data_IF_980911033444
#
_entry.id   IF_980911033444
#
_cell.length_a   1.000
_cell.length_b   1.000
_cell.length_c   1.000
_cell.angle_alpha   90.00
_cell.angle_beta   90.00
_cell.angle_gamma   90.00
#
_symmetry.space_group_name_H-M   'P 1'
#
loop_
_entity.id
_entity.type
_entity.pdbx_description
1 polymer ?
#
# COMPACT_ATOMS: atom_id res chain seq x y z
N UNK A 1 1.69 14.43 -19.00
CA UNK A 1 1.41 13.88 -17.28
C UNK A 1 -0.05 12.67 -18.42
N UNK A 2 0.65 11.40 -18.03
CA UNK A 2 -0.42 10.22 -18.42
C UNK A 2 -1.77 10.63 -17.76
N UNK A 3 -2.83 10.69 -18.88
CA UNK A 3 -4.01 10.85 -18.46
C UNK A 3 -4.75 9.75 -18.19
N UNK A 4 -5.54 9.47 -17.26
CA UNK A 4 -6.42 8.01 -16.64
C UNK A 4 -6.18 8.25 -14.97
N UNK A 5 -7.14 7.20 -14.79
CA UNK A 5 -7.71 6.78 -13.69
C UNK A 5 -6.31 6.25 -12.46
N UNK A 6 -5.62 5.99 -11.64
CA UNK A 6 -5.16 5.64 -10.32
C UNK A 6 -5.92 5.01 -9.17
N UNK A 7 -5.84 3.57 -9.54
CA UNK A 7 -6.76 2.64 -8.25
C UNK A 7 -6.43 3.19 -7.19
N UNK A 8 -6.56 3.54 -5.54
CA UNK A 8 -5.89 3.51 -4.27
C UNK A 8 -6.97 2.58 -3.30
N UNK A 9 -6.56 1.41 -3.24
CA UNK A 9 -7.01 0.46 -1.94
C UNK A 9 -7.41 0.91 -0.96
N UNK A 10 -8.13 0.96 0.09
CA UNK A 10 -8.51 1.51 1.68
C UNK A 10 -8.21 2.76 1.04
N UNK A 11 -8.77 3.35 0.47
CA UNK A 11 -8.63 4.86 0.30
C UNK A 11 -9.99 6.05 1.40
N UNK A 12 -10.41 5.30 2.38
CA UNK A 12 -11.62 5.61 3.11
C UNK A 12 -11.16 6.44 4.20
N UNK A 13 -9.65 6.33 4.76
CA UNK A 13 -8.90 6.74 6.24
C UNK A 13 -7.41 6.38 6.07
N UNK A 14 -6.75 7.29 7.01
CA UNK A 14 -4.68 6.46 7.06
C UNK A 14 -4.25 7.23 5.66
N UNK A 15 -3.41 6.40 5.96
CA UNK A 15 -2.61 6.28 4.54
C UNK A 15 -3.11 5.86 3.35
N UNK A 16 -4.36 5.50 2.56
CA UNK A 16 -4.71 5.69 1.90
C UNK A 16 -5.77 7.08 1.07
N UNK A 17 -6.30 7.84 2.10
CA UNK A 17 -7.04 8.51 2.26
C UNK A 17 -5.84 9.74 1.85
N UNK A 18 -4.73 9.67 2.57
CA UNK A 18 -3.68 10.53 2.28
C UNK A 18 -3.25 10.55 0.99
N UNK A 19 -3.13 9.04 0.21
CA UNK A 19 -2.46 9.23 -0.97
C UNK A 19 -3.12 9.93 -2.09
N UNK A 20 -5.12 9.40 -2.02
CA UNK A 20 -5.48 9.34 -2.84
C UNK A 20 -5.85 11.36 -2.53
N UNK A 21 -5.94 11.94 -1.54
CA UNK A 21 -5.85 13.32 -1.27
C UNK A 21 -4.22 13.86 -2.42
N UNK A 22 -3.40 13.03 -1.99
CA UNK A 22 -2.36 13.64 -2.57
C UNK A 22 -2.01 13.71 -4.14
N UNK A 23 -2.76 12.43 -4.48
CA UNK A 23 -2.77 12.09 -6.02
C UNK A 23 -3.60 13.18 -6.76
N UNK A 24 -4.93 13.39 -6.34
CA UNK A 24 -5.83 14.28 -6.96
C UNK A 24 -5.02 15.83 -6.77
N UNK A 25 -4.49 16.22 -5.40
CA UNK A 25 -3.64 17.55 -5.33
C UNK A 25 -2.77 17.59 -6.57
N UNK A 26 -2.31 16.55 -7.05
CA UNK A 26 -0.97 16.23 -7.95
C UNK A 26 -1.75 16.46 -9.58
N UNK A 27 -2.90 16.08 -9.90
CA UNK A 27 -3.98 16.34 -11.08
C UNK A 27 -4.24 14.99 -11.32
N UNK A 28 -4.22 14.27 -10.84
CA UNK A 28 -4.80 12.93 -11.50
C UNK A 28 -6.00 12.26 -10.99
N UNK A 29 -6.79 11.46 -11.63
CA UNK A 29 -7.98 11.04 -11.64
C UNK A 29 -7.85 9.55 -10.60
N UNK A 30 -8.43 10.36 -9.55
CA UNK A 30 -8.82 8.61 -8.93
C UNK A 30 -9.38 8.11 -8.05
N UNK A 31 -9.92 6.35 -8.25
CA UNK A 31 -10.82 5.81 -7.69
C UNK A 31 -10.58 5.25 -6.41
N UNK A 32 -11.08 5.41 -5.73
CA UNK A 32 -11.18 4.57 -4.32
C UNK A 32 -11.61 3.63 -4.17
N UNK A 33 -11.48 2.68 -3.95
CA UNK A 33 -11.74 1.60 -3.44
C UNK A 33 -12.07 1.07 -1.59
N UNK A 34 -13.22 1.03 -1.07
CA UNK A 34 -12.94 0.48 0.20
C UNK A 34 -13.99 -0.17 0.40
N UNK A 35 -14.48 -0.79 1.48
CA UNK A 35 -15.64 -1.40 1.81
C UNK A 35 -17.04 -0.65 2.08
N UNK A 36 -16.48 0.56 2.36
CA UNK A 36 -17.92 1.18 2.28
C UNK A 36 -18.60 1.84 1.06
N UNK A 37 -17.55 1.78 -0.02
CA UNK A 37 -17.30 2.98 -1.14
C UNK A 37 -17.20 4.60 -1.04
N UNK A 38 -16.68 4.98 0.04
CA UNK A 38 -16.71 6.16 0.09
C UNK A 38 -15.26 6.49 0.07
N UNK A 39 -14.81 7.96 -0.68
CA UNK A 39 -13.66 7.94 -0.38
C UNK A 39 -14.03 9.70 0.12
N UNK A 40 -12.92 10.36 0.30
CA UNK A 40 -12.42 11.98 0.40
C UNK A 40 -12.99 12.89 -0.42
N UNK A 41 -11.61 11.90 -1.91
CA UNK A 41 -11.56 12.87 -3.64
C UNK A 41 -11.79 11.81 -3.87
N UNK A 42 -12.06 11.68 -5.31
CA UNK A 42 -11.97 11.19 -6.52
C UNK A 42 -13.98 10.37 -6.49
N UNK A 43 -13.80 9.21 -7.50
CA UNK A 43 -15.00 8.44 -7.60
C UNK A 43 -14.60 7.03 -6.36
N UNK A 44 -15.31 7.16 -5.60
CA UNK A 44 -15.46 5.99 -4.66
C UNK A 44 -16.09 4.61 -5.13
N UNK A 45 -15.59 3.39 -4.88
CA UNK A 45 -16.27 1.61 -5.24
C UNK A 45 -16.35 1.31 -4.32
N UNK A 46 -17.45 0.46 -3.99
CA UNK A 46 -17.59 -0.19 -2.85
C UNK A 46 -16.74 -1.95 -3.38
N UNK A 47 -15.60 -2.28 -2.26
CA UNK A 47 -15.05 -3.46 -2.85
C UNK A 47 -14.33 -4.26 -1.18
N UNK A 48 -14.89 -5.15 -1.09
CA UNK A 48 -13.86 -6.13 -0.09
C UNK A 48 -12.98 -6.62 -1.05
N UNK A 49 -11.97 -6.42 -0.24
CA UNK A 49 -10.52 -6.67 -0.64
C UNK A 49 -10.35 -8.25 -0.66
N UNK A 50 -11.02 -8.71 0.39
CA UNK A 50 -10.89 -10.28 0.73
C UNK A 50 -11.63 -11.19 -0.45
N UNK A 51 -12.75 -10.53 -1.20
CA UNK A 51 -13.42 -10.99 -2.10
C UNK A 51 -12.83 -10.67 -3.74
N UNK A 52 -12.16 -11.64 -4.28
CA UNK A 52 -11.40 -12.33 -5.84
C UNK A 52 -12.55 -11.26 -6.68
N UNK A 53 -14.08 -11.74 -6.09
CA UNK A 53 -14.87 -11.49 -7.23
C UNK A 53 -15.10 -9.86 -7.27
N UNK A 54 -15.28 -9.70 -5.71
CA UNK A 54 -15.54 -7.92 -5.49
C UNK A 54 -14.48 -7.20 -6.16
N UNK A 55 -13.22 -7.56 -6.14
CA UNK A 55 -11.96 -6.86 -6.99
C UNK A 55 -12.19 -6.83 -8.28
N UNK A 56 -12.09 -8.24 -8.74
CA UNK A 56 -12.30 -7.89 -10.67
C UNK A 56 -13.86 -6.77 -10.50
N UNK A 57 -15.06 -7.42 -10.38
CA UNK A 57 -16.06 -6.25 -10.24
C UNK A 57 -15.32 -4.94 -10.10
N UNK A 58 -15.36 -4.25 -9.53
CA UNK A 58 -15.02 -3.16 -8.94
C UNK A 58 -13.54 -2.62 -10.05
N UNK A 59 -12.69 -3.19 -10.31
CA UNK A 59 -11.74 -2.74 -11.28
C UNK A 59 -12.40 -2.59 -12.61
N UNK A 60 -13.25 -3.50 -12.88
CA UNK A 60 -13.78 -3.51 -14.54
C UNK A 60 -15.22 -2.09 -14.03
N UNK A 61 -15.48 -1.81 -13.17
CA UNK A 61 -15.82 -0.58 -13.10
C UNK A 61 -15.29 0.76 -13.10
N UNK A 62 -14.27 0.53 -12.50
CA UNK A 62 -13.55 1.69 -13.03
C UNK A 62 -13.12 2.30 -14.36
N UNK A 63 -12.69 1.02 -14.98
CA UNK A 63 -11.73 0.57 -16.51
C UNK A 63 -13.46 1.37 -17.35
N UNK A 64 -14.13 1.10 -17.10
CA UNK A 64 -15.61 1.54 -17.45
C UNK A 64 -15.63 2.53 -17.38
N UNK A 65 -14.72 3.60 -17.01
CA UNK A 65 -14.99 5.31 -17.21
C UNK A 65 -13.78 6.08 -17.78
N UNK A 66 -12.71 5.24 -17.51
CA UNK A 66 -11.55 5.41 -19.11
C UNK A 66 -10.47 5.07 -18.33
N UNK A 67 -8.77 5.04 -19.07
CA UNK A 67 -8.06 3.86 -18.96
C UNK A 67 -7.65 4.05 -17.40
N UNK A 68 -7.03 3.90 -16.86
CA UNK A 68 -6.52 2.70 -15.94
C UNK A 68 -4.89 2.99 -16.17
N UNK A 69 -4.06 3.73 -15.46
CA UNK A 69 -2.67 3.95 -15.49
C UNK A 69 -1.93 3.42 -14.47
N UNK A 70 -2.40 3.03 -13.36
CA UNK A 70 -1.86 3.13 -11.87
C UNK A 70 -2.94 2.72 -10.71
N UNK A 71 -2.06 1.86 -10.20
CA UNK A 71 -2.48 0.66 -8.49
C UNK A 71 -1.80 0.96 -7.50
N UNK A 72 -2.56 1.80 -6.35
CA UNK A 72 -1.89 1.67 -5.08
C UNK A 72 -2.26 0.38 -4.26
N UNK A 73 -2.19 -0.36 -3.84
CA UNK A 73 -2.60 -1.33 -3.12
C UNK A 73 -1.94 -1.17 -1.65
N UNK A 74 -2.79 -0.61 -0.96
CA UNK A 74 -2.54 0.06 0.32
C UNK A 74 -3.55 -0.18 1.19
N UNK A 75 -4.93 -1.11 0.93
CA UNK A 75 -5.74 -1.88 1.83
C UNK A 75 -5.24 -3.04 3.07
N UNK A 76 -5.01 -2.91 3.80
CA UNK A 76 -4.29 -3.89 5.12
C UNK A 76 -5.08 -3.94 6.30
N UNK A 77 -4.84 -4.96 6.63
CA UNK A 77 -4.66 -4.60 8.62
C UNK A 77 -3.51 -5.27 9.47
N UNK A 78 -3.40 -4.81 10.84
CA UNK A 78 -2.24 -5.29 11.23
C UNK A 78 -2.80 -5.70 12.80
N UNK A 79 -2.45 -6.77 13.06
CA UNK A 79 -2.98 -7.30 14.41
C UNK A 79 -1.90 -8.48 15.09
N UNK A 80 -1.31 -8.06 16.62
CA UNK A 80 -0.48 -8.63 17.10
C UNK A 80 -0.61 -9.69 17.94
N UNK A 81 -0.16 -10.62 17.48
CA UNK A 81 -0.33 -12.05 18.60
C UNK A 81 0.54 -12.72 19.03
N UNK A 82 0.87 -13.67 19.84
CA UNK A 82 2.16 -13.82 20.18
C UNK A 82 1.94 -15.48 19.52
N UNK A 83 2.92 -15.76 18.66
CA UNK A 83 3.22 -17.05 17.93
C UNK A 83 2.81 -18.24 18.12
N UNK A 84 3.10 -18.49 19.87
CA UNK A 84 2.49 -19.60 20.45
C UNK A 84 0.66 -19.84 20.42
N UNK A 85 0.31 -18.40 20.44
CA UNK A 85 -1.46 -18.26 20.51
C UNK A 85 -2.15 -18.24 19.10
N UNK A 86 -1.35 -17.89 18.34
CA UNK A 86 -1.84 -17.66 16.68
C UNK A 86 -2.05 -18.62 16.12
N UNK A 87 -3.44 -18.70 16.12
CA UNK A 87 -4.26 -19.95 15.30
C UNK A 87 -3.93 -19.67 13.55
N UNK A 88 -4.06 -20.95 12.77
CA UNK A 88 -4.05 -20.90 11.40
C UNK A 88 -5.51 -20.02 10.69
N UNK A 89 -6.20 -19.60 11.53
CA UNK A 89 -7.53 -18.79 10.67
C UNK A 89 -7.18 -17.22 10.65
N UNK A 90 -6.86 -17.27 12.06
CA UNK A 90 -5.50 -15.84 12.03
C UNK A 90 -4.56 -15.21 11.54
N UNK A 91 -3.43 -16.25 10.90
CA UNK A 91 -2.43 -16.28 9.50
C UNK A 91 -2.65 -15.98 8.56
N UNK A 92 -4.31 -17.11 7.77
CA UNK A 92 -4.40 -16.79 6.82
C UNK A 92 -5.38 -15.66 6.51
N UNK A 93 -6.06 -15.62 7.70
CA UNK A 93 -7.02 -13.93 7.09
C UNK A 93 -6.01 -12.40 7.20
N UNK A 94 -4.72 -12.77 7.76
CA UNK A 94 -3.94 -11.71 7.39
C UNK A 94 -3.33 -12.10 6.24
N UNK A 95 -2.59 -12.96 6.08
CA UNK A 95 -2.61 -13.49 4.31
C UNK A 95 -3.79 -12.80 3.19
N UNK A 96 -4.38 -13.16 3.71
CA UNK A 96 -5.43 -13.05 2.69
C UNK A 96 -5.76 -11.37 2.22
N UNK A 97 -6.12 -10.54 3.35
CA UNK A 97 -5.83 -9.22 2.70
C UNK A 97 -4.94 -8.78 2.38
N UNK A 98 -3.46 -8.68 2.92
CA UNK A 98 -2.09 -8.41 3.20
C UNK A 98 -1.23 -8.48 1.65
N UNK A 99 -1.59 -9.67 1.36
CA UNK A 99 -0.67 -10.39 0.57
C UNK A 99 -1.52 -11.12 -1.03
N UNK A 100 -2.58 -11.59 -0.50
CA UNK A 100 -3.28 -12.50 -1.54
C UNK A 100 -4.12 -11.38 -2.27
N UNK A 101 -5.02 -10.60 -1.51
CA UNK A 101 -5.80 -9.10 -2.32
C UNK A 101 -4.98 -8.37 -3.20
N UNK A 102 -3.69 -8.14 -2.80
CA UNK A 102 -2.41 -7.51 -3.46
C UNK A 102 -2.03 -7.94 -4.79
N UNK A 103 -1.68 -9.52 -5.09
CA UNK A 103 -1.99 -10.20 -5.94
C UNK A 103 -2.90 -10.12 -6.85
N UNK A 104 -4.33 -10.71 -6.46
CA UNK A 104 -5.26 -10.61 -7.15
C UNK A 104 -5.49 -9.57 -7.70
N UNK A 105 -5.29 -8.12 -6.93
CA UNK A 105 -5.92 -6.39 -7.74
C UNK A 105 -4.68 -6.34 -8.56
N UNK A 106 -3.30 -6.76 -9.01
CA UNK A 106 -2.53 -6.69 -9.81
C UNK A 106 -2.58 -7.56 -10.89
N UNK A 107 -3.61 -8.52 -10.70
CA UNK A 107 -3.60 -9.62 -11.60
C UNK A 107 -4.80 -8.95 -12.81
N UNK A 108 -5.82 -8.58 -11.87
CA UNK A 108 -6.96 -7.82 -12.79
C UNK A 108 -6.84 -6.80 -13.00
N UNK A 109 -6.04 -5.65 -12.65
CA UNK A 109 -5.68 -4.37 -12.97
C UNK A 109 -4.84 -5.10 -14.32
N UNK A 110 -3.82 -5.70 -14.68
CA UNK A 110 -3.27 -5.93 -15.58
C UNK A 110 -3.12 -5.49 -16.77
N UNK A 111 -4.00 -6.57 -17.51
CA UNK A 111 -4.77 -5.84 -18.68
C UNK A 111 -5.07 -4.26 -19.51
N UNK A 112 -5.70 -3.60 -18.21
CA UNK A 112 -5.85 -1.93 -18.31
C UNK A 112 -4.54 -1.35 -18.25
N UNK A 113 -3.43 -1.65 -17.22
CA UNK A 113 -2.14 -1.47 -17.08
C UNK A 113 -1.72 -1.56 -18.29
N UNK A 114 -1.16 -2.89 -19.04
CA UNK A 114 -0.20 -2.79 -20.41
C UNK A 114 -1.67 -2.62 -21.55
N UNK A 115 -2.90 -2.18 -21.69
CA UNK A 115 -3.33 -1.45 -22.23
C UNK A 115 -2.69 0.28 -22.69
N UNK A 116 -2.36 0.55 -21.41
CA UNK A 116 -2.08 2.20 -21.35
C UNK A 116 -0.39 2.44 -21.71
N UNK A 117 0.40 0.90 -21.62
CA UNK A 117 1.83 1.19 -21.90
C UNK A 117 2.76 2.07 -21.25
N UNK A 118 2.19 2.81 -20.32
CA UNK A 118 3.10 3.12 -19.29
C UNK A 118 2.11 3.48 -18.01
N UNK A 119 2.67 2.48 -17.37
CA UNK A 119 1.91 2.30 -15.81
C UNK A 119 2.80 1.73 -14.85
N UNK A 120 2.20 2.68 -13.02
CA UNK A 120 2.71 2.00 -12.06
C UNK A 120 1.84 1.44 -10.86
N UNK A 121 2.38 0.18 -10.11
CA UNK A 121 2.04 0.22 -9.62
C UNK A 121 2.80 0.21 -7.82
N UNK A 122 2.12 0.81 -6.94
CA UNK A 122 2.82 1.19 -5.67
C UNK A 122 2.32 0.22 -4.32
N UNK A 123 2.75 -0.83 -4.32
CA UNK A 123 2.24 -1.92 -2.81
C UNK A 123 2.66 -0.83 -1.62
N UNK A 124 1.83 -1.21 -0.94
CA UNK A 124 2.63 -0.37 0.73
C UNK A 124 2.37 -2.07 1.51
N UNK A 125 3.75 -2.16 1.52
CA UNK A 125 4.43 -2.85 2.43
C UNK A 125 4.74 -2.24 3.70
N UNK A 126 5.79 -2.71 4.43
CA UNK A 126 6.09 -2.27 5.99
C UNK A 126 7.55 -2.55 5.90
N UNK A 127 8.36 -2.08 6.65
CA UNK A 127 10.03 -1.97 7.25
C UNK A 127 9.79 -3.41 8.04
N UNK A 128 8.17 -4.10 8.25
CA UNK A 128 8.36 -5.28 9.16
C UNK A 128 8.98 -6.24 8.02
N UNK A 129 8.85 -6.04 7.14
CA UNK A 129 9.27 -7.15 5.68
C UNK A 129 10.66 -7.73 6.07
N UNK A 130 11.66 -6.78 6.72
CA UNK A 130 13.04 -7.73 7.25
C UNK A 130 13.17 -7.55 8.38
N UNK A 131 12.30 -6.86 9.24
CA UNK A 131 12.74 -6.96 10.80
C UNK A 131 11.94 -8.13 11.72
N UNK A 132 12.38 -8.80 12.45
CA UNK A 132 11.73 -9.44 13.32
C UNK A 132 11.14 -8.28 14.67
N UNK A 133 9.79 -8.80 14.59
CA UNK A 133 9.26 -8.01 15.88
C UNK A 133 8.20 -8.53 16.32
N UNK A 134 8.50 -9.14 17.55
CA UNK A 134 8.04 -9.68 18.56
C UNK A 134 6.07 -9.48 18.03
N UNK A 135 5.35 -10.65 18.51
CA UNK A 135 4.20 -11.21 18.33
C UNK A 135 3.04 -10.41 16.94
N UNK A 136 3.94 -10.50 15.73
CA UNK A 136 3.43 -9.80 14.65
C UNK A 136 3.76 -10.55 13.62
N UNK A 137 3.83 -11.68 13.63
CA UNK A 137 4.62 -13.10 12.61
C UNK A 137 3.42 -13.52 11.25
N UNK A 138 2.61 -12.71 11.59
CA UNK A 138 1.54 -13.27 10.21
C UNK A 138 1.67 -11.76 10.01
N UNK A 139 1.39 -10.86 10.31
CA UNK A 139 1.83 -9.79 9.50
C UNK A 139 3.09 -9.52 8.80
N UNK A 140 4.29 -9.57 9.50
CA UNK A 140 5.58 -9.70 9.31
C UNK A 140 5.60 -10.69 7.53
N UNK A 141 5.15 -11.76 8.24
CA UNK A 141 5.39 -12.84 6.39
C UNK A 141 3.86 -12.23 5.97
N UNK A 142 3.01 -11.57 5.88
CA UNK A 142 2.15 -10.88 4.78
C UNK A 142 2.83 -9.92 4.59
N UNK A 143 4.02 -8.85 4.49
CA UNK A 143 4.27 -7.47 3.85
C UNK A 143 5.84 -8.18 3.66
N UNK A 144 6.24 -9.25 4.09
CA UNK A 144 7.44 -9.78 3.16
C UNK A 144 7.28 -10.47 1.73
N UNK A 145 6.06 -11.07 1.98
CA UNK A 145 5.26 -11.69 0.78
C UNK A 145 5.17 -10.70 -0.48
N UNK A 146 4.47 -9.24 -0.32
CA UNK A 146 4.35 -8.43 -0.72
C UNK A 146 5.60 -8.10 -1.26
N UNK A 147 6.64 -7.95 -0.87
CA UNK A 147 8.15 -7.38 -1.42
C UNK A 147 8.82 -8.72 -2.47
N UNK A 148 7.99 -9.72 -1.97
CA UNK A 148 8.19 -10.74 -2.73
C UNK A 148 7.10 -10.60 -4.32
N UNK A 149 6.00 -10.39 -4.44
CA UNK A 149 5.13 -10.09 -5.55
C UNK A 149 5.51 -8.97 -6.11
N UNK A 150 5.91 -7.98 -5.50
CA UNK A 150 6.46 -6.83 -5.97
C UNK A 150 7.97 -6.75 -7.10
N UNK A 151 8.83 -7.69 -6.54
CA UNK A 151 9.87 -8.03 -7.22
C UNK A 151 9.73 -9.25 -8.83
N UNK A 152 8.50 -10.14 -8.32
CA UNK A 152 8.20 -10.75 -9.58
C UNK A 152 7.59 -10.17 -10.35
N UNK A 153 6.32 -9.01 -10.45
CA UNK A 153 5.16 -8.50 -11.02
C UNK A 153 6.05 -7.85 -11.94
N UNK A 154 7.48 -6.95 -11.26
CA UNK A 154 8.77 -5.90 -11.54
C UNK A 154 8.99 -6.85 -13.25
N UNK A 155 10.02 -8.19 -12.81
CA UNK A 155 10.71 -8.46 -13.72
C UNK A 155 9.83 -9.50 -14.74
N UNK A 156 8.16 -9.84 -14.56
CA UNK A 156 7.39 -10.43 -15.61
C UNK A 156 7.21 -8.96 -16.81
N UNK A 157 6.31 -7.89 -15.90
CA UNK A 157 5.93 -6.89 -16.60
C UNK A 157 6.38 -5.77 -16.88
N UNK A 158 7.96 -5.80 -16.95
CA UNK A 158 8.65 -4.72 -17.46
C UNK A 158 8.30 -4.12 -18.58
N UNK A 159 8.49 -5.35 -19.46
CA UNK A 159 8.37 -5.17 -20.99
C UNK A 159 6.87 -4.61 -21.38
N UNK A 160 6.07 -5.29 -20.46
CA UNK A 160 4.59 -4.05 -21.20
C UNK A 160 4.35 -3.14 -20.73
N UNK A 161 5.81 -2.09 -20.25
CA UNK A 161 5.49 -0.42 -19.99
C UNK A 161 4.87 -1.09 -18.53
N UNK A 162 5.25 -1.39 -17.43
CA UNK A 162 4.21 -1.54 -16.03
C UNK A 162 5.12 -1.90 -15.12
N UNK A 163 5.85 -0.94 -14.57
CA UNK A 163 6.88 -1.19 -13.30
C UNK A 163 5.80 -0.94 -11.97
N UNK A 164 6.77 -2.02 -11.16
CA UNK A 164 5.84 -2.40 -9.37
C UNK A 164 6.87 -1.77 -8.55
N UNK A 165 6.17 -1.03 -7.57
CA UNK A 165 7.15 -0.59 -6.31
C UNK A 165 6.71 -1.07 -5.54
N UNK A 166 7.51 -1.20 -4.53
CA UNK A 166 6.84 -1.43 -3.10
C UNK A 166 7.44 0.40 -2.06
N UNK A 167 6.98 0.46 -1.68
CA UNK A 167 6.52 1.81 -0.05
C UNK A 167 6.62 1.02 0.80
N UNK A 168 7.52 0.91 1.69
CA UNK A 168 7.86 0.01 2.76
C UNK A 168 7.41 1.60 4.11
N UNK A 169 6.56 2.27 4.53
CA UNK A 169 7.21 2.89 5.47
C UNK A 169 6.61 2.00 7.42
N UNK A 170 7.54 2.71 7.76
CA UNK A 170 8.00 2.85 9.66
C UNK A 170 6.83 2.88 10.31
N UNK A 171 7.03 3.48 11.43
CA UNK A 171 5.74 4.23 12.60
C UNK A 171 5.49 5.17 12.17
N UNK A 172 4.08 5.12 11.91
CA UNK A 172 3.27 6.46 10.71
C UNK A 172 2.08 6.53 11.91
N UNK A 173 2.15 7.80 12.60
CA UNK A 173 0.63 8.33 13.36
C UNK A 173 -0.84 8.18 12.31
N UNK A 174 -1.72 7.25 12.51
CA UNK A 174 -3.24 7.40 12.01
C UNK A 174 -3.98 7.65 13.08
N UNK A 175 -5.12 7.69 12.82
CA UNK A 175 -6.19 7.75 13.51
C UNK A 175 -6.94 6.81 14.51
N UNK A 176 -6.36 5.90 14.03
CA UNK A 176 -6.01 4.21 14.89
C UNK A 176 -5.64 3.78 15.76
N UNK A 177 -3.97 4.78 15.56
CA UNK A 177 -3.09 4.57 16.58
C UNK A 177 -2.59 5.80 17.22
N UNK A 178 -3.43 6.78 16.87
CA UNK A 178 -3.45 8.16 17.25
C UNK A 178 -2.54 7.92 19.28
N UNK A 179 -3.79 8.11 19.81
CA UNK A 179 -3.66 7.64 21.30
C UNK A 179 -2.47 6.90 22.00
N UNK A 180 -2.11 5.29 21.63
CA UNK A 180 -1.06 4.71 21.54
C UNK A 180 0.31 5.78 21.53
N UNK A 181 0.23 6.22 20.14
CA UNK A 181 1.42 6.60 19.72
C UNK A 181 1.65 8.19 20.60
N UNK A 182 0.71 8.57 20.93
CA UNK A 182 0.68 9.83 21.75
C UNK A 182 1.25 9.57 23.61
N UNK A 183 1.78 8.30 23.92
CA UNK A 183 1.81 7.91 25.40
C UNK A 183 3.38 8.57 25.36
N UNK A 184 3.94 9.20 26.54
CA UNK A 184 4.96 9.32 26.52
C UNK A 184 5.68 8.08 26.93
N UNK A 185 5.79 6.93 27.15
CA UNK A 185 6.31 5.61 26.93
C UNK A 185 6.72 5.54 25.48
N UNK A 186 5.70 5.94 24.63
CA UNK A 186 6.07 5.57 22.98
C UNK A 186 6.76 6.35 22.89
N UNK A 187 6.39 7.92 22.94
CA UNK A 187 7.11 8.66 22.24
C UNK A 187 9.29 8.87 22.75
N UNK A 188 9.45 8.02 24.08
CA UNK A 188 10.36 7.75 24.66
C UNK A 188 11.25 6.43 23.94
N UNK A 189 10.36 5.83 23.28
CA UNK A 189 10.38 4.44 22.92
C UNK A 189 11.15 4.93 21.28
N UNK A 190 10.17 5.50 20.48
CA UNK A 190 10.40 6.10 19.35
C UNK A 190 11.56 7.25 19.24
N UNK A 191 12.15 7.91 20.18
CA UNK A 191 13.35 8.59 20.36
C UNK A 191 14.26 8.10 19.91
N UNK A 192 14.09 6.55 20.61
CA UNK A 192 15.59 6.10 21.20
C UNK A 192 15.85 4.80 19.51
N UNK A 193 14.68 4.62 19.36
CA UNK A 193 14.51 3.20 18.60
C UNK A 193 14.35 4.14 16.53
N UNK A 194 13.70 5.29 16.62
CA UNK A 194 13.97 5.72 15.33
C UNK A 194 14.91 6.58 15.17
N UNK A 195 15.77 6.58 14.37
CA UNK A 195 16.83 7.89 14.20
C UNK A 195 16.34 9.26 14.48
N UNK A 196 15.20 9.62 12.99
CA UNK A 196 14.14 10.41 12.81
C UNK A 196 13.55 11.13 14.60
N UNK A 197 13.76 10.36 15.37
CA UNK A 197 13.51 10.71 17.00
C UNK A 197 11.51 10.68 17.05
N UNK A 198 10.97 10.38 15.98
CA UNK A 198 9.40 10.35 15.63
C UNK A 198 8.86 9.41 15.04
N UNK A 199 7.47 9.10 14.86
CA UNK A 199 6.31 8.30 14.21
C UNK A 199 6.47 9.24 12.74
N UNK A 200 6.17 8.67 11.49
CA UNK A 200 5.87 9.77 10.31
C UNK A 200 4.71 10.07 10.07
N UNK A 201 4.20 10.35 9.09
CA UNK A 201 2.42 10.89 9.00
C UNK A 201 1.99 10.54 7.50
N UNK A 202 0.81 9.79 7.80
CA UNK A 202 0.36 9.46 6.30
C UNK A 202 0.73 10.99 5.37
N UNK A 203 0.56 11.86 5.27
CA UNK A 203 0.86 12.89 4.14
C UNK A 203 2.97 12.72 3.85
N UNK A 204 3.35 12.60 4.62
CA UNK A 204 5.13 12.25 4.24
C UNK A 204 4.73 10.58 3.33
N UNK A 205 3.91 9.41 3.39
CA UNK A 205 4.13 8.37 2.86
C UNK A 205 2.90 8.54 1.67
N UNK A 206 2.24 9.81 1.42
CA UNK A 206 1.38 9.95 0.29
C UNK A 206 2.36 11.02 -0.38
N UNK A 207 3.03 11.89 -0.04
CA UNK A 207 3.92 12.95 -0.81
C UNK A 207 4.94 11.94 -1.57
N UNK A 208 5.55 10.94 -0.98
CA UNK A 208 6.50 9.72 -1.81
C UNK A 208 5.74 9.51 -2.89
N UNK A 209 4.55 8.65 -2.56
CA UNK A 209 3.48 7.79 -3.13
C UNK A 209 3.65 8.94 -4.81
N UNK A 210 3.26 9.96 -4.52
CA UNK A 210 2.86 10.86 -5.60
C UNK A 210 3.72 11.36 -6.56
N UNK A 211 5.11 11.63 -5.67
CA UNK A 211 6.29 11.94 -6.21
C UNK A 211 6.52 10.65 -7.52
N UNK A 212 6.29 9.36 -6.78
CA UNK A 212 6.62 7.91 -7.90
C UNK A 212 5.63 8.18 -9.11
N UNK A 213 4.25 8.33 -9.07
CA UNK A 213 3.23 8.76 -10.26
C UNK A 213 3.80 9.91 -10.85
N UNK A 214 4.16 11.11 -10.40
CA UNK A 214 4.79 12.39 -11.51
C UNK A 214 5.95 12.51 -12.15
N UNK A 215 6.95 11.92 -11.24
CA UNK A 215 8.30 12.16 -11.81
C UNK A 215 8.41 10.78 -12.98
N UNK A 216 7.70 9.60 -13.01
CA UNK A 216 7.41 8.90 -14.02
C UNK A 216 8.66 8.08 -13.97
N UNK A 217 10.15 7.63 -13.52
CA UNK A 217 11.34 7.25 -13.79
C UNK A 217 11.10 5.67 -14.13
N UNK A 218 11.12 5.73 -15.21
CA UNK A 218 10.69 4.80 -16.36
C UNK A 218 12.02 3.13 -15.60
N UNK A 219 12.91 3.48 -15.22
CA UNK A 219 14.03 2.56 -14.91
C UNK A 219 14.03 2.50 -13.55
N UNK A 220 13.05 2.92 -12.72
CA UNK A 220 12.81 2.39 -11.29
C UNK A 220 11.72 1.66 -11.04
N UNK A 221 12.25 0.21 -11.12
CA UNK A 221 10.88 -1.12 -10.93
C UNK A 221 11.47 -1.78 -10.26
N UNK A 222 10.88 -2.96 -9.28
CA UNK A 222 11.28 -3.80 -8.43
C UNK A 222 11.58 -3.71 -6.99
N UNK A 223 12.09 -1.98 -6.46
CA UNK A 223 12.61 -1.83 -5.59
C UNK A 223 11.33 -1.92 -4.24
N UNK A 224 11.74 -1.95 -3.14
CA UNK A 224 11.11 -1.51 -1.64
C UNK A 224 12.21 -0.51 -1.45
N UNK A 225 10.99 0.60 -1.39
CA UNK A 225 11.53 2.57 -0.73
C UNK A 225 11.07 2.31 0.67
N UNK A 226 12.21 2.25 1.75
CA UNK A 226 11.34 2.45 2.92
C UNK A 226 11.84 3.98 3.09
N UNK A 227 10.76 4.45 3.97
CA UNK A 227 10.09 5.46 4.38
C UNK A 227 10.06 5.40 5.77
N UNK A 228 10.60 5.19 7.10
CA UNK A 228 10.88 4.69 8.41
C UNK A 228 11.85 5.35 9.26
N UNK A 229 11.92 6.68 8.53
CA UNK A 229 12.69 7.72 9.79
C UNK A 229 14.07 6.89 9.73
N UNK A 230 14.60 6.08 8.95
CA UNK A 230 15.89 5.62 9.09
C UNK A 230 15.52 4.39 10.40
N UNK A 231 15.08 3.56 10.70
CA UNK A 231 14.94 2.82 11.63
C UNK A 231 15.05 1.22 11.32
N UNK A 232 15.04 1.06 9.84
CA UNK A 232 15.20 -0.17 9.56
C UNK A 232 16.97 -0.05 9.02
N UNK A 233 17.70 0.82 9.20
CA UNK A 233 19.35 0.96 9.50
C UNK A 233 20.29 0.94 9.92
N UNK A 234 19.35 1.51 11.50
CA UNK A 234 19.98 1.45 12.66
C UNK A 234 19.62 0.22 13.56
N UNK A 235 20.84 -0.03 14.14
CA UNK A 235 21.39 -1.65 14.97
C UNK A 235 21.06 -1.19 16.63
#
# INVERSE_FOLDING_TARGET
MLKGQIIVTGASRGIGEAIAIELERRGFDVAGLSRSGKTVVGAGYECDMTDERAIADAIAKVAAKGPIIGLVNNAGAHEGKRSSELSLADFESTMRLNASAVMVACREVYPHLKASGDALIVNIGSFFDKLAVVENLAYCASKAAVGAITRCLAAEWARDGIRVLDVAPGYIETDLNRDFLASEKIQAWLRRRVPAGRAGSPQEVARLVGALYAENIAFLTGETIYIDGGQGANH
#
